data_IF_509016021122
#
_entry.id   IF_509016021122
#
_cell.length_a   1.000
_cell.length_b   1.000
_cell.length_c   1.000
_cell.angle_alpha   90.00
_cell.angle_beta   90.00
_cell.angle_gamma   90.00
#
_symmetry.space_group_name_H-M   'P 1'
#
loop_
_entity.id
_entity.type
_entity.pdbx_description
1 polymer ?
#
# COMPACT_ATOMS: atom_id res chain seq x y z
N UNK A 1 55.00 11.66 5.81
CA UNK A 1 53.81 11.09 5.81
C UNK A 1 52.57 11.35 6.17
N UNK A 2 51.86 12.84 6.18
CA UNK A 2 51.28 13.18 5.40
C UNK A 2 49.94 11.77 4.85
N UNK A 3 48.87 11.53 5.62
CA UNK A 3 48.08 12.73 5.50
C UNK A 3 46.64 11.94 6.51
N UNK A 4 46.40 13.51 7.24
CA UNK A 4 44.78 13.13 7.87
C UNK A 4 43.99 12.76 7.03
N UNK A 5 42.73 11.88 7.38
CA UNK A 5 41.27 12.06 7.06
C UNK A 5 40.75 10.98 7.91
N UNK A 6 40.44 11.32 9.45
CA UNK A 6 39.08 11.25 9.83
C UNK A 6 38.66 12.16 9.62
N UNK A 7 37.31 11.86 8.62
CA UNK A 7 36.07 12.77 8.50
C UNK A 7 34.93 11.83 9.09
N UNK A 8 34.27 11.75 9.64
CA UNK A 8 32.50 11.80 10.49
C UNK A 8 32.54 13.13 9.73
N UNK A 9 31.67 12.94 8.34
CA UNK A 9 30.39 13.49 8.35
C UNK A 9 29.07 13.13 7.77
N UNK A 10 28.67 13.11 8.36
CA UNK A 10 26.52 12.30 8.31
C UNK A 10 26.24 13.47 7.48
N UNK A 11 26.29 13.34 5.73
CA UNK A 11 25.28 14.09 4.93
C UNK A 11 23.96 13.81 5.62
N UNK A 12 23.76 15.22 6.14
CA UNK A 12 22.04 15.13 6.56
C UNK A 12 21.41 15.79 4.81
N UNK A 13 20.79 14.78 4.25
CA UNK A 13 19.95 14.91 3.10
C UNK A 13 19.42 13.37 2.24
N UNK A 14 18.65 12.66 2.80
CA UNK A 14 17.90 12.43 1.56
C UNK A 14 18.01 11.16 0.59
N UNK A 15 18.03 10.16 1.20
CA UNK A 15 17.42 8.82 0.56
C UNK A 15 16.79 7.77 2.12
N UNK A 16 16.12 8.02 2.40
CA UNK A 16 14.82 7.47 3.43
C UNK A 16 14.99 5.80 2.57
N UNK A 17 15.46 5.19 4.29
CA UNK A 17 14.65 3.37 4.18
C UNK A 17 14.73 3.18 2.63
N UNK A 18 15.98 2.49 2.17
CA UNK A 18 15.83 1.53 1.19
C UNK A 18 15.51 0.44 0.84
N UNK A 19 14.88 -0.55 2.33
CA UNK A 19 14.42 -1.38 2.95
C UNK A 19 13.49 -1.83 3.42
N UNK A 20 12.83 -0.68 4.28
CA UNK A 20 11.54 -0.81 4.54
C UNK A 20 10.17 -0.36 4.45
N UNK A 21 9.54 -1.26 4.03
CA UNK A 21 8.05 -0.37 3.80
C UNK A 21 7.24 -1.34 2.68
N UNK A 22 8.33 -2.34 1.56
CA UNK A 22 6.95 -2.67 0.02
C UNK A 22 6.74 -4.42 0.54
N UNK A 23 7.15 -5.05 1.92
CA UNK A 23 6.74 -6.65 1.36
C UNK A 23 6.27 -6.82 3.06
N UNK A 24 5.66 -6.69 3.80
CA UNK A 24 5.56 -6.79 5.40
C UNK A 24 3.91 -6.41 5.70
N UNK A 25 3.37 -5.80 5.08
CA UNK A 25 2.23 -4.87 5.75
C UNK A 25 1.01 -4.56 4.30
N UNK A 26 1.26 -5.84 2.98
CA UNK A 26 0.36 -5.67 2.52
C UNK A 26 -0.93 -6.66 2.31
N UNK A 27 -1.18 -6.91 3.33
CA UNK A 27 -2.39 -7.54 3.91
C UNK A 27 -3.67 -6.19 4.35
N UNK A 28 -4.77 -6.28 3.40
CA UNK A 28 -6.09 -5.46 3.87
C UNK A 28 -7.04 -6.18 4.01
N UNK A 29 -8.14 -5.81 4.38
CA UNK A 29 -9.51 -6.81 4.37
C UNK A 29 -9.81 -6.53 3.37
N UNK A 30 -10.98 -7.00 2.52
CA UNK A 30 -12.08 -6.87 1.29
C UNK A 30 -13.18 -5.80 2.23
N UNK A 31 -13.13 -4.75 1.62
CA UNK A 31 -14.55 -3.75 1.67
C UNK A 31 -15.60 -4.12 1.64
N UNK A 32 -15.39 -5.64 0.29
CA UNK A 32 -17.25 -5.80 -0.29
C UNK A 32 -17.56 -7.03 0.54
N UNK A 33 -16.33 -8.06 0.92
CA UNK A 33 -16.22 -9.00 1.72
C UNK A 33 -16.05 -8.95 3.05
N UNK A 34 -16.54 -7.99 4.29
CA UNK A 34 -16.05 -7.60 5.42
C UNK A 34 -15.29 -8.85 5.73
N UNK A 35 -14.06 -9.04 6.51
CA UNK A 35 -12.93 -10.35 7.38
C UNK A 35 -12.19 -11.23 5.95
N UNK A 36 -12.60 -10.59 4.90
CA UNK A 36 -11.50 -11.13 4.14
C UNK A 36 -10.33 -11.14 3.52
N UNK A 37 -9.38 -11.58 3.72
CA UNK A 37 -7.62 -10.68 3.87
C UNK A 37 -7.60 -10.73 2.85
N UNK A 38 -6.98 -9.36 2.11
CA UNK A 38 -6.46 -9.17 0.36
C UNK A 38 -5.07 -9.17 0.52
N UNK A 39 -4.31 -9.76 -0.53
CA UNK A 39 -3.15 -8.88 -0.45
C UNK A 39 -2.53 -8.02 -1.29
N UNK A 40 -2.67 -7.03 -1.23
CA UNK A 40 -2.52 -5.92 -1.86
C UNK A 40 -1.59 -6.23 -3.01
N UNK A 41 -0.52 -6.48 -2.63
CA UNK A 41 -0.02 -7.23 -4.06
C UNK A 41 0.14 -8.30 -4.60
N UNK A 42 -0.44 -9.00 -4.45
CA UNK A 42 -1.58 -9.57 -5.41
C UNK A 42 -2.82 -9.07 -6.35
N UNK A 43 -3.33 -7.76 -5.57
CA UNK A 43 -4.40 -7.46 -6.26
C UNK A 43 -4.08 -6.21 -6.95
N UNK A 44 -2.46 -5.46 -6.49
CA UNK A 44 -2.03 -4.48 -7.66
C UNK A 44 -1.52 -5.67 -9.16
N UNK A 45 -0.81 -7.01 -8.60
CA UNK A 45 -0.84 -7.58 -9.69
C UNK A 45 -2.06 -7.98 -11.04
N UNK A 46 -2.88 -7.87 -10.23
CA UNK A 46 -3.90 -8.53 -10.78
C UNK A 46 -5.18 -7.53 -11.43
N UNK A 47 -4.74 -6.21 -10.89
CA UNK A 47 -5.15 -5.06 -11.07
C UNK A 47 -6.89 -4.86 -10.53
N UNK A 48 -6.66 -5.80 -9.68
CA UNK A 48 -7.74 -5.74 -8.40
C UNK A 48 -7.73 -4.05 -7.38
N UNK A 49 -7.77 -3.60 -7.88
CA UNK A 49 -7.99 -2.58 -7.03
C UNK A 49 -8.62 -1.17 -7.48
N UNK A 50 -9.30 -0.12 -6.57
CA UNK A 50 -10.15 1.05 -6.90
C UNK A 50 -8.89 2.27 -6.10
N UNK A 51 -9.26 3.06 -6.71
CA UNK A 51 -8.62 4.54 -6.09
C UNK A 51 -10.07 5.45 -6.00
N UNK A 52 -10.62 6.00 -4.48
CA UNK A 52 -11.46 6.71 -4.69
C UNK A 52 -11.02 7.48 -2.91
N UNK A 53 -11.57 8.83 -3.32
CA UNK A 53 -11.29 9.68 -2.11
C UNK A 53 -9.67 9.68 -2.08
N UNK A 54 -8.70 9.35 -2.84
CA UNK A 54 -7.31 9.26 -2.53
C UNK A 54 -6.63 8.36 -2.03
N UNK A 55 -7.89 7.26 -1.43
CA UNK A 55 -7.30 6.41 -0.82
C UNK A 55 -7.15 4.70 -1.93
N UNK A 56 -6.34 4.04 -2.12
CA UNK A 56 -6.41 2.96 -2.97
C UNK A 56 -7.03 1.82 -2.00
N UNK A 57 -8.17 1.52 -2.67
CA UNK A 57 -8.88 -0.19 -2.09
C UNK A 57 -8.70 -1.20 -3.11
N UNK A 58 -8.48 -2.48 -2.22
CA UNK A 58 -7.83 -3.53 -2.72
C UNK A 58 -9.36 -4.66 -2.58
N UNK A 59 -9.45 -5.51 -3.76
CA UNK A 59 -9.91 -6.66 -3.61
C UNK A 59 -9.68 -8.47 -3.20
N UNK A 60 -10.32 -8.94 -3.27
CA UNK A 60 -10.17 -10.25 -2.82
C UNK A 60 -10.76 -11.15 -4.28
N UNK A 61 -11.54 -10.72 -5.09
CA UNK A 61 -11.33 -11.04 -6.34
C UNK A 61 -12.56 -10.15 -7.40
N UNK A 62 -12.37 -10.35 -9.20
CA UNK A 62 -13.12 -9.84 -9.66
C UNK A 62 -14.29 -9.58 -9.37
N UNK A 63 -15.14 -9.88 -8.89
CA UNK A 63 -16.35 -9.72 -8.47
C UNK A 63 -16.80 -8.69 -7.35
N UNK A 64 -16.14 -8.25 -7.15
CA UNK A 64 -15.63 -7.52 -5.30
C UNK A 64 -15.60 -6.00 -6.48
N UNK A 65 -14.85 -5.98 -7.37
CA UNK A 65 -14.40 -4.33 -8.32
C UNK A 65 -15.97 -3.98 -8.59
N UNK A 66 -16.77 -4.24 -9.02
CA UNK A 66 -18.56 -4.00 -9.74
C UNK A 66 -19.27 -3.71 -8.56
N UNK A 67 -18.56 -4.44 -7.42
CA UNK A 67 -19.89 -4.32 -6.14
C UNK A 67 -19.34 -3.00 -5.64
N UNK A 68 -17.88 -2.70 -5.56
CA UNK A 68 -17.61 -1.46 -4.98
C UNK A 68 -18.11 -0.13 -5.82
N UNK A 69 -17.79 -0.43 -7.13
CA UNK A 69 -18.08 0.30 -8.36
C UNK A 69 -19.86 1.04 -8.35
N UNK A 70 -20.52 0.23 -7.97
CA UNK A 70 -21.81 0.26 -7.70
C UNK A 70 -22.60 1.23 -6.61
N UNK A 71 -21.46 0.90 -5.19
CA UNK A 71 -21.47 2.13 -4.06
C UNK A 71 -20.29 2.35 -3.27
N UNK A 72 -19.25 3.02 -3.87
CA UNK A 72 -17.71 3.23 -3.39
C UNK A 72 -17.85 3.72 -2.02
N UNK A 73 -18.46 4.44 -1.90
CA UNK A 73 -18.52 5.29 -0.83
C UNK A 73 -19.21 4.55 0.60
N UNK A 74 -20.08 3.60 0.39
CA UNK A 74 -20.57 2.89 0.98
C UNK A 74 -19.01 1.74 2.27
N UNK A 75 -18.49 1.18 0.67
CA UNK A 75 -17.49 0.66 1.28
C UNK A 75 -16.09 0.53 1.72
N UNK A 76 -15.64 2.61 1.07
CA UNK A 76 -14.80 3.51 1.71
C UNK A 76 -15.06 3.45 3.54
N UNK A 77 -16.69 3.59 3.49
CA UNK A 77 -16.54 4.01 5.22
C UNK A 77 -16.50 2.86 5.76
N UNK A 78 -16.61 1.71 5.32
CA UNK A 78 -16.11 0.65 6.13
C UNK A 78 -14.92 0.52 6.57
N UNK A 79 -14.07 1.12 5.79
CA UNK A 79 -12.52 0.82 6.01
C UNK A 79 -11.84 2.24 6.65
N UNK A 80 -12.77 3.06 6.94
CA UNK A 80 -12.35 3.99 7.43
C UNK A 80 -12.43 3.78 9.34
#
# INVERSE_FOLDING_TARGET
MSSCCSTSAPAPGGRENLLDAAGGADMTTCPVMEGTPVNKATAVAAGLFRDYEGERYYFCCAGCGPAFDADPARYAAAMA
#
